data_IF_095416934544
#
_entry.id   IF_095416934544
#
_cell.length_a   1.000
_cell.length_b   1.000
_cell.length_c   1.000
_cell.angle_alpha   90.00
_cell.angle_beta   90.00
_cell.angle_gamma   90.00
#
_symmetry.space_group_name_H-M   'P 1'
#
loop_
_entity.id
_entity.type
_entity.pdbx_description
1 polymer ?
#
# COMPACT_ATOMS: atom_id res chain seq x y z
N UNK A 1 1.08 14.56 4.93
CA UNK A 1 1.17 13.47 5.95
C UNK A 1 1.92 12.33 5.55
N UNK A 2 2.60 11.05 6.41
CA UNK A 2 2.90 9.77 5.86
C UNK A 2 2.20 9.00 6.69
N UNK A 3 1.47 7.59 6.28
CA UNK A 3 1.06 6.96 6.55
C UNK A 3 1.68 5.51 6.23
N UNK A 4 1.18 4.43 7.11
CA UNK A 4 1.75 3.12 7.23
C UNK A 4 0.59 1.94 6.80
N UNK A 5 0.58 1.82 5.58
CA UNK A 5 -0.10 0.87 4.79
C UNK A 5 -0.38 -0.72 5.42
N UNK A 6 -1.24 -1.34 5.78
CA UNK A 6 -1.58 -2.53 6.40
C UNK A 6 -2.28 -3.29 5.64
N UNK A 7 -1.65 -3.85 4.55
CA UNK A 7 -2.78 -4.88 3.90
C UNK A 7 -3.66 -6.11 4.32
N UNK A 8 -3.21 -6.48 5.54
CA UNK A 8 -3.78 -7.33 6.20
C UNK A 8 -4.95 -6.92 6.91
N UNK A 9 -4.77 -5.37 7.58
CA UNK A 9 -6.25 -4.92 7.74
C UNK A 9 -7.48 -4.38 6.81
N UNK A 10 -6.42 -3.97 5.52
CA UNK A 10 -7.62 -3.40 4.06
C UNK A 10 -8.12 -4.08 3.52
N UNK A 11 -7.71 -5.34 3.82
CA UNK A 11 -8.39 -6.83 2.74
C UNK A 11 -9.66 -7.49 3.91
N UNK A 12 -10.50 -7.28 2.52
CA UNK A 12 -11.76 -7.76 3.02
C UNK A 12 -12.22 -9.53 3.17
N UNK A 13 -11.07 -9.68 2.77
CA UNK A 13 -10.85 -11.50 3.07
C UNK A 13 -10.47 -12.09 4.01
N UNK A 14 -10.62 -11.30 5.20
CA UNK A 14 -9.64 -11.79 6.43
C UNK A 14 -9.73 -13.52 6.92
N UNK A 15 -11.18 -14.04 6.30
CA UNK A 15 -11.03 -15.17 6.57
C UNK A 15 -10.42 -16.63 5.80
N UNK A 16 -10.01 -15.50 4.70
CA UNK A 16 -8.93 -17.14 3.77
C UNK A 16 -7.71 -16.94 4.30
N UNK A 17 -6.85 -15.96 5.40
CA UNK A 17 -5.49 -16.00 5.28
C UNK A 17 -5.03 -16.58 6.59
N UNK A 18 -4.12 -17.30 5.99
CA UNK A 18 -3.57 -18.02 6.92
C UNK A 18 -2.14 -17.33 7.81
N UNK A 19 -3.09 -17.73 8.83
CA UNK A 19 -2.15 -16.69 10.35
C UNK A 19 -2.24 -15.52 9.70
N UNK A 20 -3.32 -14.78 9.62
CA UNK A 20 -3.33 -13.23 8.98
C UNK A 20 -2.39 -12.68 8.24
N UNK A 21 -1.69 -13.39 6.76
CA UNK A 21 -0.71 -13.09 6.34
C UNK A 21 -1.14 -12.90 5.05
N UNK A 22 -0.94 -11.57 4.52
CA UNK A 22 -1.27 -11.55 2.89
C UNK A 22 0.03 -11.73 2.08
N UNK A 23 0.23 -13.22 1.47
CA UNK A 23 1.16 -13.33 0.72
C UNK A 23 1.35 -13.04 -0.90
N UNK A 24 0.00 -12.67 -0.97
CA UNK A 24 -0.25 -12.39 -2.57
C UNK A 24 -0.19 -11.06 -2.70
N UNK A 25 1.20 -10.82 -3.44
CA UNK A 25 1.28 -9.60 -4.56
C UNK A 25 0.63 -9.29 -4.79
N UNK A 26 -0.33 -9.22 -5.93
CA UNK A 26 -1.39 -9.14 -6.21
C UNK A 26 -2.59 -8.53 -5.81
N UNK A 27 -2.92 -8.98 -4.74
CA UNK A 27 -3.75 -8.75 -3.76
C UNK A 27 -2.88 -7.86 -2.71
N UNK A 28 -1.22 -7.50 -2.27
CA UNK A 28 -1.31 -6.64 -1.83
C UNK A 28 -1.29 -5.38 -2.12
N UNK A 29 -0.75 -5.41 -3.74
CA UNK A 29 -0.85 -4.19 -4.86
C UNK A 29 -2.23 -3.63 -4.71
N UNK A 30 -3.35 -4.35 -5.13
CA UNK A 30 -5.11 -3.92 -5.42
C UNK A 30 -5.40 -3.40 -3.99
N UNK A 31 -4.75 -3.35 -3.18
CA UNK A 31 -5.09 -2.80 -1.84
C UNK A 31 -4.48 -1.59 -1.49
N UNK A 32 -2.85 -1.53 -1.90
CA UNK A 32 -2.54 -0.06 -2.25
C UNK A 32 -3.16 0.59 -3.26
N UNK A 33 -3.42 0.25 -4.27
CA UNK A 33 -3.67 1.30 -5.60
C UNK A 33 -5.56 1.60 -4.83
N UNK A 34 -6.64 0.69 -4.25
CA UNK A 34 -8.07 1.09 -3.58
C UNK A 34 -6.98 2.26 -2.38
N UNK A 35 -6.61 2.32 -1.32
CA UNK A 35 -5.92 3.31 -0.63
C UNK A 35 -5.85 4.88 -1.35
N UNK A 36 -4.80 4.52 -2.50
CA UNK A 36 -4.03 5.49 -3.36
C UNK A 36 -5.39 6.83 -4.15
N UNK A 37 -6.70 5.61 -4.30
CA UNK A 37 -7.91 5.96 -5.35
C UNK A 37 -8.40 6.76 -4.23
N UNK A 38 -8.73 6.10 -2.82
CA UNK A 38 -9.92 7.03 -1.84
C UNK A 38 -8.96 8.06 -1.36
N UNK A 39 -7.59 8.28 -1.16
CA UNK A 39 -6.93 9.06 -0.74
C UNK A 39 -7.30 10.30 -1.88
N UNK A 40 -7.03 10.03 -2.60
CA UNK A 40 -7.03 11.08 -3.79
C UNK A 40 -8.86 11.32 -3.75
N UNK A 41 -9.52 10.67 -3.62
CA UNK A 41 -11.11 11.19 -3.87
C UNK A 41 -11.47 11.75 -2.43
N UNK A 42 -10.38 11.90 -1.68
CA UNK A 42 -10.14 12.51 -0.10
C UNK A 42 -9.78 13.84 -0.68
N UNK A 43 -9.25 14.52 -1.17
CA UNK A 43 -8.41 15.63 -1.58
C UNK A 43 -6.41 15.49 -0.97
N UNK A 44 -6.17 14.16 -0.97
CA UNK A 44 -4.98 14.14 -0.83
C UNK A 44 -4.28 13.17 -1.85
N UNK A 45 -2.97 14.33 -2.09
CA UNK A 45 -2.48 14.22 -3.26
C UNK A 45 -1.39 13.53 -3.11
N UNK A 46 -0.85 11.79 -3.34
CA UNK A 46 -0.09 10.96 -3.49
C UNK A 46 1.61 11.76 -3.82
N UNK A 47 2.69 11.45 -3.42
CA UNK A 47 3.96 11.96 -3.57
C UNK A 47 4.68 10.78 -3.52
N UNK A 48 5.16 9.99 -2.57
CA UNK A 48 5.92 8.90 -2.49
C UNK A 48 5.31 7.47 -1.84
N UNK A 49 6.12 6.37 -2.24
CA UNK A 49 5.39 4.98 -1.74
C UNK A 49 6.73 4.50 -1.86
N UNK A 50 6.91 3.64 -0.64
CA UNK A 50 7.85 2.33 -0.43
C UNK A 50 7.58 1.26 0.56
N UNK A 51 8.50 0.40 0.70
CA UNK A 51 8.05 -0.64 1.35
C UNK A 51 8.72 -0.04 2.58
N UNK A 52 7.72 -1.02 3.88
CA UNK A 52 8.40 -0.57 5.46
C UNK A 52 9.51 -1.40 5.73
N UNK A 53 10.01 -1.37 6.76
CA UNK A 53 11.37 -2.43 6.65
C UNK A 53 10.47 -3.68 7.24
N UNK A 54 10.91 -4.57 6.49
CA UNK A 54 10.27 -6.12 6.32
C UNK A 54 10.66 -6.92 7.95
N UNK A 55 10.03 -7.46 8.20
CA UNK A 55 10.19 -8.63 9.77
C UNK A 55 9.99 -10.28 8.67
N UNK A 56 10.83 -10.64 9.41
CA UNK A 56 10.69 -12.47 9.33
C UNK A 56 9.26 -13.10 9.74
N UNK A 57 8.19 -13.69 9.39
CA UNK A 57 7.18 -14.18 9.28
C UNK A 57 5.99 -13.15 9.82
N UNK A 58 6.44 -12.11 9.20
CA UNK A 58 5.21 -10.62 9.15
C UNK A 58 4.58 -10.48 7.81
N UNK A 59 4.05 -9.56 7.99
CA UNK A 59 3.15 -9.30 6.96
C UNK A 59 4.05 -7.69 6.27
N UNK A 60 4.63 -7.73 4.67
CA UNK A 60 4.80 -6.84 3.97
C UNK A 60 4.05 -5.30 4.41
N UNK A 61 4.12 -4.63 4.95
CA UNK A 61 3.64 -3.20 5.15
C UNK A 61 4.27 -1.88 4.22
N UNK A 62 3.38 -1.13 3.76
CA UNK A 62 4.24 -0.01 2.65
C UNK A 62 3.90 1.46 3.66
N UNK A 63 4.91 2.58 3.06
CA UNK A 63 4.67 3.59 3.97
C UNK A 63 4.19 4.46 2.30
N UNK A 64 3.11 5.24 2.76
CA UNK A 64 2.85 6.21 1.72
C UNK A 64 2.82 7.49 1.93
N UNK A 65 3.58 8.47 1.28
CA UNK A 65 3.40 10.02 1.82
C UNK A 65 2.50 10.95 0.96
N UNK A 66 1.62 11.32 1.75
CA UNK A 66 0.73 12.24 0.84
C UNK A 66 1.03 13.54 1.30
N UNK A 67 0.36 14.81 0.07
CA UNK A 67 0.37 15.89 0.86
C UNK A 67 -1.27 16.51 0.48
N UNK A 68 -1.56 17.24 2.04
CA UNK A 68 -3.08 17.98 2.07
C UNK A 68 -3.43 18.88 0.94
N UNK A 69 -4.11 18.79 -0.26
CA UNK A 69 -3.97 19.45 -1.51
C UNK A 69 -3.25 19.29 -2.48
N UNK A 70 -3.13 19.99 -3.99
CA UNK A 70 -1.69 20.24 -4.50
C UNK A 70 -1.97 18.83 -5.68
N UNK A 71 -0.40 19.06 -6.40
CA UNK A 71 -0.40 17.82 -7.78
C UNK A 71 -0.22 16.48 -7.07
N UNK A 72 -0.30 15.76 -7.70
CA UNK A 72 -0.09 14.31 -7.63
C UNK A 72 1.29 14.43 -8.03
N UNK A 73 1.98 13.79 -7.54
CA UNK A 73 3.50 13.13 -7.64
C UNK A 73 4.00 11.99 -8.10
N UNK A 74 3.25 11.07 -7.35
CA UNK A 74 3.60 9.44 -7.22
C UNK A 74 2.26 8.61 -8.47
N UNK A 75 2.88 8.27 -9.54
CA UNK A 75 2.50 7.59 -10.79
C UNK A 75 2.03 6.28 -9.85
N UNK A 76 0.73 5.66 -10.31
CA UNK A 76 0.37 4.56 -9.88
C UNK A 76 1.37 3.50 -10.65
N UNK A 77 2.22 3.25 -11.84
CA UNK A 77 3.05 2.65 -11.62
C UNK A 77 4.14 2.28 -10.52
N UNK A 78 4.49 3.22 -10.25
CA UNK A 78 5.64 3.48 -8.80
C UNK A 78 5.42 2.13 -7.56
N UNK A 79 3.63 2.24 -7.43
CA UNK A 79 3.19 0.98 -6.74
C UNK A 79 3.31 -0.30 -7.36
N UNK A 80 3.45 -0.32 -8.39
CA UNK A 80 3.50 -1.60 -8.90
C UNK A 80 5.08 -1.82 -8.86
N UNK A 81 5.73 -1.27 -9.21
CA UNK A 81 7.17 -1.36 -8.96
C UNK A 81 7.95 -1.80 -7.83
N UNK A 82 6.88 -0.80 -6.65
CA UNK A 82 7.59 -1.37 -5.50
C UNK A 82 7.20 -2.66 -4.58
N UNK A 83 6.26 -3.18 -5.37
CA UNK A 83 5.41 -4.27 -4.61
C UNK A 83 5.67 -5.43 -5.28
N UNK A 84 6.26 -4.99 -6.48
CA UNK A 84 6.46 -6.66 -7.34
C UNK A 84 8.21 -6.39 -7.35
N UNK A 85 8.86 -5.75 -6.56
CA UNK A 85 10.17 -6.09 -6.28
C UNK A 85 10.56 -7.21 -5.60
N UNK A 86 11.64 -8.23 -6.54
CA UNK A 86 11.73 -9.36 -5.80
C UNK A 86 12.84 -9.07 -4.91
N UNK A 87 12.83 -8.94 -3.57
CA UNK A 87 13.36 -9.08 -2.17
C UNK A 87 14.65 -9.99 -2.49
#
# INVERSE_FOLDING_TARGET
FLSLLKPQFECEERIRLKNGIVRDEKLRLKICEGIYDFAVSCGLSPQKFTTAPLREGKNTEYLMLFTKGGAIRLEKDALYCEVMKKN
#
